data_IF_988223767507
#
_entry.id   IF_988223767507
#
_cell.length_a   1.000
_cell.length_b   1.000
_cell.length_c   1.000
_cell.angle_alpha   90.00
_cell.angle_beta   90.00
_cell.angle_gamma   90.00
#
_symmetry.space_group_name_H-M   'P 1'
#
loop_
_entity.id
_entity.type
_entity.pdbx_description
1 polymer ?
#
# COMPACT_ATOMS: atom_id res chain seq x y z
N UNK A 1 38.49 -4.85 -21.75
CA UNK A 1 37.85 -3.29 -22.09
C UNK A 1 36.92 -2.67 -20.95
N UNK A 2 37.67 -2.09 -20.03
CA UNK A 2 36.92 -1.28 -19.16
C UNK A 2 36.27 -0.08 -18.85
N UNK A 3 35.27 -0.03 -18.11
CA UNK A 3 34.42 1.21 -18.08
C UNK A 3 35.43 2.04 -16.96
N UNK A 4 36.05 3.19 -17.60
CA UNK A 4 36.86 3.97 -16.33
C UNK A 4 36.22 4.39 -15.00
N UNK A 5 36.33 4.37 -13.60
CA UNK A 5 35.71 5.33 -12.61
C UNK A 5 35.66 6.74 -13.18
N UNK A 6 35.44 7.25 -13.71
CA UNK A 6 34.89 8.41 -14.03
C UNK A 6 33.45 8.12 -14.63
N UNK A 7 33.26 7.33 -15.26
CA UNK A 7 32.00 6.87 -16.23
C UNK A 7 30.72 6.00 -15.35
N UNK A 8 31.04 6.24 -14.30
CA UNK A 8 30.24 5.20 -13.04
C UNK A 8 29.94 6.44 -12.20
N UNK A 9 30.64 7.41 -12.26
CA UNK A 9 30.15 8.32 -11.22
C UNK A 9 29.36 9.23 -11.74
N UNK A 10 29.48 9.59 -13.27
CA UNK A 10 28.56 9.76 -14.27
C UNK A 10 27.12 9.60 -14.08
N UNK A 11 27.38 7.98 -14.27
CA UNK A 11 25.76 7.46 -14.50
C UNK A 11 25.79 7.07 -13.26
N UNK A 12 26.33 7.33 -11.95
CA UNK A 12 25.34 7.53 -10.88
C UNK A 12 24.71 8.67 -10.83
N UNK A 13 25.31 9.80 -10.80
CA UNK A 13 25.01 11.22 -11.02
C UNK A 13 23.51 11.30 -11.79
N UNK A 14 23.16 10.88 -12.84
CA UNK A 14 22.63 10.57 -13.57
C UNK A 14 21.16 9.93 -13.53
N UNK A 15 21.71 9.15 -12.56
CA UNK A 15 20.38 7.82 -12.15
C UNK A 15 19.78 8.60 -10.44
N UNK A 16 20.54 9.45 -10.12
CA UNK A 16 20.49 10.25 -8.93
C UNK A 16 19.22 11.23 -9.37
N UNK A 17 20.36 11.97 -10.49
CA UNK A 17 18.81 13.21 -11.00
C UNK A 17 17.75 12.72 -11.06
N UNK A 18 17.52 11.34 -12.28
CA UNK A 18 16.47 11.07 -12.54
C UNK A 18 15.28 10.20 -11.66
N UNK A 19 15.61 9.90 -10.31
CA UNK A 19 15.38 9.47 -9.44
C UNK A 19 14.16 10.76 -8.41
N UNK A 20 15.21 11.78 -8.80
CA UNK A 20 14.45 12.94 -8.06
C UNK A 20 13.63 13.57 -8.75
N UNK A 21 13.99 13.73 -10.10
CA UNK A 21 13.01 14.58 -11.35
C UNK A 21 11.64 13.29 -11.18
N UNK A 22 11.74 11.98 -10.96
CA UNK A 22 10.87 10.97 -10.74
C UNK A 22 9.54 11.99 -9.46
N UNK A 23 10.38 11.32 -8.57
CA UNK A 23 9.52 11.23 -7.06
C UNK A 23 9.04 12.75 -7.19
N UNK A 24 9.20 14.09 -7.44
CA UNK A 24 8.94 15.26 -7.64
C UNK A 24 7.78 15.12 -8.96
N UNK A 25 7.39 14.70 -9.73
CA UNK A 25 6.47 14.57 -10.63
C UNK A 25 5.32 13.02 -9.99
N UNK A 26 5.61 12.39 -9.39
CA UNK A 26 4.99 11.54 -8.56
C UNK A 26 4.08 12.07 -7.67
N UNK A 27 4.92 13.07 -6.62
CA UNK A 27 4.28 13.88 -5.97
C UNK A 27 3.67 15.28 -6.04
N UNK A 28 3.58 15.51 -7.11
CA UNK A 28 3.49 17.15 -7.60
C UNK A 28 1.93 17.20 -7.08
N UNK A 29 0.68 16.06 -7.06
CA UNK A 29 -0.16 16.23 -6.99
C UNK A 29 -1.00 16.08 -4.98
N UNK A 30 0.33 15.99 -4.79
CA UNK A 30 0.29 15.82 -3.25
C UNK A 30 -0.32 16.97 -2.30
N UNK A 31 -1.64 16.81 -1.50
CA UNK A 31 -1.72 18.22 -1.30
C UNK A 31 -1.48 18.15 0.36
N UNK A 32 -0.94 18.47 1.46
CA UNK A 32 -0.62 18.79 2.51
C UNK A 32 -1.19 20.43 3.04
N UNK A 33 -1.89 20.37 4.28
CA UNK A 33 -1.84 21.53 4.92
C UNK A 33 -0.99 22.26 5.14
N UNK A 34 0.27 22.25 5.17
CA UNK A 34 1.05 22.94 5.82
C UNK A 34 2.55 22.69 4.76
N UNK A 35 2.81 22.88 4.52
CA UNK A 35 4.44 22.91 3.03
C UNK A 35 5.46 22.24 3.47
N UNK A 36 5.40 22.45 5.33
CA UNK A 36 6.85 21.76 5.71
C UNK A 36 6.13 20.15 5.80
N UNK A 37 5.26 19.70 5.69
CA UNK A 37 4.79 18.67 5.41
C UNK A 37 5.02 17.79 4.21
N UNK A 38 4.93 18.72 3.10
CA UNK A 38 4.85 18.08 1.64
C UNK A 38 6.98 18.56 1.68
N UNK A 39 7.68 18.71 2.36
CA UNK A 39 8.98 18.97 2.34
C UNK A 39 10.00 18.22 3.09
N UNK A 40 9.13 17.55 4.08
CA UNK A 40 9.25 16.14 5.31
C UNK A 40 8.61 15.11 3.82
N UNK A 41 7.79 14.71 3.44
CA UNK A 41 7.01 13.77 2.35
C UNK A 41 8.02 13.50 1.38
N UNK A 42 8.59 14.92 0.46
CA UNK A 42 9.36 14.59 -0.33
C UNK A 42 10.73 13.98 -0.18
N UNK A 43 11.54 14.22 1.28
CA UNK A 43 12.78 14.15 1.52
C UNK A 43 12.66 12.61 2.00
N UNK A 44 11.30 12.27 2.74
CA UNK A 44 11.33 10.95 3.40
C UNK A 44 10.98 9.68 1.91
N UNK A 45 10.22 10.50 1.08
CA UNK A 45 10.38 9.26 -0.23
C UNK A 45 11.74 9.04 -0.72
N UNK A 46 12.31 9.99 -1.12
CA UNK A 46 13.47 9.83 -1.64
C UNK A 46 14.92 9.40 -0.83
N UNK A 47 14.66 8.84 0.27
CA UNK A 47 15.58 8.57 1.89
C UNK A 47 14.88 6.80 1.46
N UNK A 48 13.82 6.64 1.19
CA UNK A 48 13.09 5.42 1.38
C UNK A 48 13.15 4.49 0.19
N UNK A 49 12.64 5.59 -1.05
CA UNK A 49 13.28 5.37 -3.00
C UNK A 49 15.07 5.04 -2.78
N UNK A 50 15.83 5.61 -1.85
CA UNK A 50 17.41 5.30 -2.03
C UNK A 50 18.03 4.03 -1.81
N UNK A 51 16.69 3.52 -0.59
CA UNK A 51 17.51 2.12 0.03
C UNK A 51 16.04 1.30 0.17
N UNK A 52 15.63 0.40 -0.75
CA UNK A 52 14.35 -0.07 -0.29
C UNK A 52 14.60 -1.39 0.37
N UNK A 53 13.63 -1.57 1.14
CA UNK A 53 13.75 -2.30 1.96
C UNK A 53 14.21 -2.19 3.47
N UNK A 54 14.95 -1.57 3.36
CA UNK A 54 15.86 -0.85 4.78
C UNK A 54 15.09 -0.10 5.76
N UNK A 55 15.22 -0.01 7.27
CA UNK A 55 14.00 0.01 7.63
C UNK A 55 14.64 1.71 8.08
N UNK A 56 13.42 2.35 8.89
CA UNK A 56 13.13 4.11 8.69
C UNK A 56 14.85 4.27 9.06
N UNK A 57 15.18 3.82 10.64
CA UNK A 57 15.98 4.24 10.85
C UNK A 57 17.52 4.21 9.99
N UNK A 58 17.88 3.21 9.45
CA UNK A 58 18.35 3.05 8.68
C UNK A 58 18.59 3.94 7.02
N UNK A 59 17.32 4.13 6.72
CA UNK A 59 17.14 5.10 5.56
C UNK A 59 17.61 6.77 5.90
N UNK A 60 17.36 6.83 7.17
CA UNK A 60 17.18 8.58 8.04
C UNK A 60 18.61 8.71 8.30
N UNK A 61 19.75 7.97 8.54
CA UNK A 61 21.16 7.82 8.75
C UNK A 61 21.32 8.79 9.92
N UNK A 62 20.65 9.64 10.52
CA UNK A 62 20.59 10.27 11.81
C UNK A 62 19.30 10.32 12.76
N UNK A 63 19.53 10.58 13.54
CA UNK A 63 18.24 10.44 14.56
C UNK A 63 17.16 11.75 14.70
N UNK A 64 17.47 12.74 14.13
CA UNK A 64 16.44 14.10 13.81
C UNK A 64 15.49 13.84 12.67
N UNK A 65 16.48 13.03 11.76
CA UNK A 65 15.06 12.68 10.61
C UNK A 65 14.33 11.55 11.01
N UNK A 66 15.15 10.45 11.96
CA UNK A 66 14.90 9.64 12.05
C UNK A 66 13.48 9.87 12.80
N UNK A 67 13.11 11.06 14.37
CA UNK A 67 12.35 11.39 14.81
C UNK A 67 11.17 12.11 14.18
N UNK A 68 11.92 12.61 12.97
CA UNK A 68 10.80 13.60 11.93
C UNK A 68 10.29 12.96 10.86
N UNK A 69 10.55 11.76 10.59
CA UNK A 69 10.13 10.29 10.11
C UNK A 69 8.75 9.98 10.61
N UNK A 70 9.32 9.50 11.76
CA UNK A 70 8.21 9.12 12.43
C UNK A 70 6.89 9.94 13.18
N UNK A 71 7.67 10.73 13.80
CA UNK A 71 6.90 12.28 13.55
C UNK A 71 5.46 12.54 12.50
N UNK A 72 6.03 12.44 11.34
CA UNK A 72 5.30 12.43 10.40
C UNK A 72 4.09 11.41 9.93
N UNK A 73 4.44 9.89 10.03
CA UNK A 73 3.62 9.29 10.07
C UNK A 73 2.91 8.77 10.88
N UNK A 74 2.94 9.40 12.25
CA UNK A 74 2.13 9.47 13.60
C UNK A 74 1.48 11.28 13.77
N UNK A 75 1.59 12.14 12.41
CA UNK A 75 1.23 13.16 12.39
C UNK A 75 -0.83 13.13 11.87
N UNK A 76 -1.57 13.40 12.75
CA UNK A 76 -2.84 13.15 12.39
C UNK A 76 -3.35 14.61 11.20
N UNK A 77 -2.76 15.48 11.01
CA UNK A 77 -2.96 16.48 9.85
C UNK A 77 -2.33 15.73 8.69
N UNK A 78 -1.60 14.32 8.64
CA UNK A 78 -1.46 13.80 6.73
C UNK A 78 -2.35 12.08 7.13
N UNK A 79 -2.71 12.22 5.91
CA UNK A 79 -4.11 11.17 5.55
C UNK A 79 -3.49 10.08 4.79
N UNK A 80 -3.55 9.03 4.45
CA UNK A 80 -3.43 7.89 3.45
C UNK A 80 -3.83 8.70 2.14
N UNK A 81 -5.13 9.39 2.36
CA UNK A 81 -5.27 10.23 0.66
C UNK A 81 -4.52 11.12 0.55
N UNK A 82 -4.00 11.98 1.43
CA UNK A 82 -3.00 12.98 0.99
C UNK A 82 -1.43 12.56 0.64
N UNK A 83 -1.28 11.44 0.88
CA UNK A 83 -0.09 10.43 0.52
C UNK A 83 -0.14 9.94 -0.77
N UNK A 84 -1.34 9.42 -1.00
CA UNK A 84 -1.66 8.62 -2.11
C UNK A 84 -2.22 9.65 -3.53
N UNK A 85 -2.54 10.87 -3.19
CA UNK A 85 -3.55 11.78 -4.30
C UNK A 85 -2.44 12.22 -5.22
N UNK A 86 -1.38 12.34 -4.87
CA UNK A 86 -0.21 12.61 -6.13
C UNK A 86 0.11 11.48 -7.34
N UNK A 87 0.25 10.25 -6.30
CA UNK A 87 0.59 8.64 -7.22
C UNK A 87 -0.95 8.79 -8.51
N UNK A 88 -1.76 8.65 -7.85
CA UNK A 88 -3.18 8.64 -8.29
C UNK A 88 -3.20 9.69 -9.50
N UNK A 89 -2.94 10.78 -9.35
CA UNK A 89 -2.69 11.99 -10.47
C UNK A 89 -2.07 11.36 -11.80
N UNK A 90 -1.09 10.85 -11.03
CA UNK A 90 0.38 10.58 -12.16
C UNK A 90 0.16 9.05 -13.00
N UNK A 91 -0.56 8.70 -12.02
CA UNK A 91 -0.74 7.38 -12.77
C UNK A 91 -2.04 7.50 -13.96
N UNK A 92 -3.25 8.50 -13.18
CA UNK A 92 -3.87 9.15 -13.88
C UNK A 92 -3.44 9.63 -15.40
N UNK A 93 -2.48 10.86 -15.16
CA UNK A 93 -1.80 11.42 -16.35
C UNK A 93 -1.03 10.05 -17.60
N UNK A 94 -0.33 9.27 -16.94
CA UNK A 94 0.13 8.33 -17.86
C UNK A 94 -0.70 7.48 -18.15
N UNK A 95 -1.85 7.21 -17.86
CA UNK A 95 -3.14 6.28 -18.23
C UNK A 95 -3.74 7.08 -19.58
N UNK A 96 -4.00 8.21 -19.47
CA UNK A 96 -4.30 9.45 -20.31
C UNK A 96 -3.41 9.52 -21.26
N UNK A 97 -1.72 9.66 -21.57
CA UNK A 97 -0.84 9.84 -22.34
C UNK A 97 -0.55 8.04 -23.30
N UNK A 98 -1.48 6.93 -22.83
CA UNK A 98 -0.84 5.72 -22.85
C UNK A 98 -1.93 5.73 -24.32
N UNK A 99 -0.92 5.03 -25.34
CA UNK A 99 -1.70 4.65 -26.58
C UNK A 99 -2.30 3.16 -26.52
N UNK A 100 -3.55 3.18 -26.92
CA UNK A 100 -4.15 2.09 -26.92
C UNK A 100 -5.05 1.55 -25.43
N UNK A 101 -5.30 0.29 -25.59
CA UNK A 101 -6.27 -0.38 -24.23
C UNK A 101 -5.31 -0.19 -23.34
N UNK A 102 -5.58 0.48 -21.76
CA UNK A 102 -5.38 0.36 -20.65
C UNK A 102 -6.40 -0.74 -19.49
N UNK A 103 -5.26 -1.94 -18.99
CA UNK A 103 -6.14 -2.88 -18.47
C UNK A 103 -6.23 -2.13 -17.04
N UNK A 104 -6.77 -2.36 -16.14
CA UNK A 104 -7.26 -2.02 -14.58
C UNK A 104 -7.29 -3.36 -13.89
N UNK A 105 -6.70 -3.98 -13.25
CA UNK A 105 -5.92 -5.24 -12.63
C UNK A 105 -6.61 -5.07 -11.27
N UNK A 106 -7.09 -5.64 -10.76
CA UNK A 106 -8.07 -5.75 -9.26
C UNK A 106 -7.49 -6.77 -8.15
N UNK A 107 -7.39 -6.96 -7.12
CA UNK A 107 -6.40 -7.63 -6.18
C UNK A 107 -6.82 -7.35 -5.02
N UNK A 108 -6.98 -8.24 -4.22
CA UNK A 108 -7.16 -7.81 -2.64
C UNK A 108 -5.84 -8.80 -2.04
N UNK A 109 -4.96 -8.05 -1.57
CA UNK A 109 -4.00 -8.26 -0.75
C UNK A 109 -3.95 -8.52 0.98
N UNK A 110 -3.57 -9.24 1.59
CA UNK A 110 -3.46 -9.23 3.49
C UNK A 110 -2.12 -8.47 3.57
N UNK A 111 -1.59 -7.64 4.37
CA UNK A 111 -0.91 -7.49 5.70
C UNK A 111 -0.79 -7.90 6.65
N UNK A 112 -0.13 -9.03 6.86
CA UNK A 112 0.20 -9.84 8.16
C UNK A 112 1.30 -9.37 9.06
N UNK A 113 1.10 -9.17 10.27
CA UNK A 113 1.76 -8.44 11.27
C UNK A 113 1.85 -9.40 12.70
N UNK A 114 2.70 -9.68 13.43
CA UNK A 114 3.11 -10.49 14.69
C UNK A 114 2.33 -9.44 15.58
N UNK A 115 1.66 -9.14 16.51
CA UNK A 115 1.92 -8.43 17.67
C UNK A 115 1.01 -8.93 18.64
N UNK A 116 1.52 -8.19 20.20
CA UNK A 116 0.53 -9.11 21.12
C UNK A 116 -1.18 -8.50 21.11
N UNK A 117 -1.22 -6.76 20.93
CA UNK A 117 -2.46 -6.71 20.87
C UNK A 117 -2.78 -6.26 19.40
N UNK A 118 -4.05 -7.49 18.99
CA UNK A 118 -4.34 -7.86 17.66
C UNK A 118 -5.40 -6.61 17.79
N UNK A 119 -6.29 -5.73 18.83
CA UNK A 119 -7.51 -4.70 18.71
C UNK A 119 -6.69 -3.47 17.45
N UNK A 120 -5.51 -3.14 17.72
CA UNK A 120 -5.07 -1.47 17.02
C UNK A 120 -5.24 -2.06 15.31
N UNK A 121 -5.07 -3.26 14.57
CA UNK A 121 -4.82 -3.31 13.48
C UNK A 121 -5.77 -4.16 12.60
N UNK A 122 -6.58 -5.03 14.00
CA UNK A 122 -7.21 -5.83 12.92
C UNK A 122 -6.83 -7.39 12.93
N UNK A 123 -7.69 -8.30 12.56
CA UNK A 123 -7.46 -9.70 12.31
C UNK A 123 -8.14 -10.38 11.09
N UNK A 124 -7.25 -10.51 10.75
CA UNK A 124 -6.75 -11.26 9.08
C UNK A 124 -7.35 -12.80 9.17
N UNK A 125 -6.71 -13.45 9.90
CA UNK A 125 -6.83 -15.35 10.07
C UNK A 125 -6.77 -15.43 11.97
N UNK A 126 -7.34 -17.12 11.95
CA UNK A 126 -7.08 -17.82 13.32
C UNK A 126 -6.59 -18.71 12.54
N UNK A 127 -5.59 -18.89 12.81
CA UNK A 127 -4.65 -20.32 12.82
C UNK A 127 -4.55 -21.35 13.92
N UNK A 128 -4.84 -22.59 13.39
CA UNK A 128 -4.79 -23.47 14.91
C UNK A 128 -2.84 -23.60 15.06
N UNK A 129 -2.69 -23.39 16.10
CA UNK A 129 -1.45 -23.70 16.35
C UNK A 129 -0.82 -25.04 17.32
N UNK A 130 -1.48 -26.07 17.25
CA UNK A 130 -1.45 -27.31 17.71
C UNK A 130 -2.43 -27.37 18.90
N UNK A 131 -1.64 -28.28 19.65
CA UNK A 131 -2.71 -28.58 20.90
C UNK A 131 -1.01 -28.18 22.53
N UNK A 132 -1.51 -27.84 23.19
CA UNK A 132 -0.62 -27.07 24.44
C UNK A 132 -0.74 -28.45 25.15
N UNK A 133 0.05 -28.24 26.24
CA UNK A 133 0.68 -29.66 27.19
C UNK A 133 -0.85 -30.22 27.89
N UNK A 134 -2.09 -29.51 27.92
CA UNK A 134 -3.02 -30.38 28.21
C UNK A 134 -4.14 -31.02 27.10
N UNK A 135 -3.67 -31.30 25.87
CA UNK A 135 -4.03 -31.61 24.69
C UNK A 135 -5.48 -30.31 24.24
N UNK A 136 -5.60 -29.22 24.59
CA UNK A 136 -6.08 -28.57 23.90
C UNK A 136 -5.56 -28.11 22.89
N UNK A 137 -6.79 -27.72 21.75
CA UNK A 137 -6.08 -26.84 20.96
C UNK A 137 -6.09 -25.27 20.90
N UNK A 138 -5.01 -24.80 20.78
CA UNK A 138 -4.44 -23.37 20.76
C UNK A 138 -4.82 -22.56 19.10
N UNK A 139 -5.37 -21.95 19.07
CA UNK A 139 -5.58 -21.12 18.35
C UNK A 139 -4.53 -19.60 18.36
N UNK A 140 -4.26 -19.44 17.27
CA UNK A 140 -3.64 -18.00 17.38
C UNK A 140 -3.93 -17.22 16.37
N UNK A 141 -4.12 -16.10 16.62
CA UNK A 141 -4.76 -14.84 15.92
C UNK A 141 -4.20 -13.83 15.06
N UNK A 142 -4.16 -14.04 13.76
CA UNK A 142 -2.72 -13.44 12.72
C UNK A 142 -3.61 -11.87 12.42
N UNK A 143 -2.78 -11.08 13.32
CA UNK A 143 -3.64 -9.48 13.10
C UNK A 143 -3.05 -9.07 11.58
N UNK A 144 -3.70 -8.01 11.33
CA UNK A 144 -3.42 -7.60 9.85
C UNK A 144 -4.59 -6.68 9.24
N UNK A 145 -4.17 -5.97 7.85
CA UNK A 145 -4.62 -4.93 7.37
C UNK A 145 -5.06 -5.89 5.90
N UNK A 146 -6.19 -5.60 5.37
CA UNK A 146 -6.03 -5.81 3.66
C UNK A 146 -6.41 -4.67 3.02
N UNK A 147 -5.85 -4.65 1.90
CA UNK A 147 -5.51 -3.62 0.49
C UNK A 147 -6.26 -4.13 -0.69
N UNK A 148 -7.07 -3.73 -0.99
CA UNK A 148 -7.54 -3.79 -1.99
C UNK A 148 -6.70 -2.96 -3.24
N UNK A 149 -6.34 -3.50 -4.61
CA UNK A 149 -5.23 -2.16 -5.42
C UNK A 149 -6.13 -2.75 -6.60
N UNK A 150 -5.82 -1.04 -7.53
CA UNK A 150 -6.20 -1.47 -8.79
C UNK A 150 -5.46 -1.04 -9.80
N UNK A 151 -4.44 -1.98 -10.16
CA UNK A 151 -3.21 -1.56 -10.93
C UNK A 151 -3.56 -1.37 -12.12
N UNK A 152 -3.00 -0.36 -12.91
CA UNK A 152 -3.00 0.20 -14.33
C UNK A 152 -2.55 -0.20 -15.01
N UNK A 153 -2.31 -1.20 -16.27
CA UNK A 153 -1.39 -1.57 -16.63
C UNK A 153 -1.20 -1.40 -18.42
N UNK A 154 -0.80 -1.06 -19.55
CA UNK A 154 -0.77 -1.17 -20.32
C UNK A 154 -0.94 -2.84 -21.35
N UNK A 155 -1.68 -3.07 -22.58
CA UNK A 155 -1.79 -4.25 -22.78
C UNK A 155 -0.70 -5.04 -23.42
N UNK A 156 0.69 -4.16 -23.26
CA UNK A 156 1.96 -5.26 -23.16
C UNK A 156 2.32 -5.46 -22.05
N UNK A 157 1.92 -4.76 -21.01
CA UNK A 157 1.98 -5.34 -19.72
C UNK A 157 2.93 -4.62 -18.98
N UNK A 158 3.21 -3.22 -19.25
CA UNK A 158 3.60 -1.92 -18.90
C UNK A 158 3.06 -1.84 -17.99
N UNK A 159 3.38 -1.00 -16.42
CA UNK A 159 2.57 -0.74 -15.73
C UNK A 159 2.33 0.51 -15.50
N UNK A 160 1.54 1.36 -15.12
CA UNK A 160 1.30 2.50 -15.37
C UNK A 160 1.24 3.21 -14.10
N UNK A 161 0.64 2.47 -13.23
CA UNK A 161 0.90 3.06 -11.47
C UNK A 161 -0.60 2.21 -10.65
N UNK A 162 -0.60 2.89 -9.77
CA UNK A 162 -2.07 1.99 -8.44
C UNK A 162 -3.12 3.80 -9.09
N UNK A 163 -3.94 2.84 -9.92
CA UNK A 163 -4.87 4.02 -9.75
C UNK A 163 -6.16 4.00 -8.44
N UNK A 164 -6.33 3.38 -8.02
CA UNK A 164 -6.96 2.82 -6.39
C UNK A 164 -6.67 2.24 -5.72
N UNK A 165 -6.83 2.59 -4.42
CA UNK A 165 -5.61 1.48 -3.11
C UNK A 165 -7.36 1.70 -1.88
N UNK A 166 -7.51 0.95 -1.46
CA UNK A 166 -8.45 0.65 -0.06
C UNK A 166 -7.81 -0.21 0.99
N UNK A 167 -8.03 0.39 2.34
CA UNK A 167 -7.43 -0.61 3.31
C UNK A 167 -8.51 -0.60 4.20
N UNK A 168 -8.74 -1.36 4.97
CA UNK A 168 -9.81 -2.04 5.71
C UNK A 168 -9.15 -2.97 6.56
N UNK A 169 -9.70 -3.37 8.12
CA UNK A 169 -9.73 -3.87 8.82
C UNK A 169 -10.54 -4.61 9.18
N UNK A 170 -10.73 -5.73 9.77
CA UNK A 170 -11.95 -6.89 10.49
C UNK A 170 -11.47 -6.83 12.29
N UNK A 171 -12.82 -6.22 12.49
CA UNK A 171 -12.66 -6.59 14.00
C UNK A 171 -12.89 -8.41 14.16
N UNK A 172 -13.59 -9.12 13.81
CA UNK A 172 -13.67 -10.57 13.90
C UNK A 172 -13.53 -11.09 12.17
N UNK A 173 -12.41 -12.04 12.75
CA UNK A 173 -12.41 -13.51 11.68
C UNK A 173 -13.51 -14.53 11.61
N UNK A 174 -14.50 -14.21 10.08
CA UNK A 174 -15.58 -15.18 10.23
C UNK A 174 -14.81 -16.17 9.34
N UNK A 175 -14.56 -17.28 10.03
CA UNK A 175 -13.84 -18.70 9.17
C UNK A 175 -14.95 -19.51 8.15
N UNK A 176 -14.71 -19.74 6.98
CA UNK A 176 -15.18 -20.97 5.95
C UNK A 176 -16.24 -21.26 7.06
N UNK A 177 -16.38 -21.81 7.77
CA UNK A 177 -16.66 -23.28 8.56
C UNK A 177 -18.22 -22.62 9.26
N UNK A 178 -17.80 -21.31 9.88
CA UNK A 178 -19.39 -20.78 10.31
C UNK A 178 -20.12 -20.28 9.55
N UNK A 179 -19.65 -20.27 8.10
CA UNK A 179 -21.08 -19.76 6.87
C UNK A 179 -21.59 -21.41 6.54
N UNK A 180 -20.87 -22.44 6.91
CA UNK A 180 -21.95 -23.46 6.41
C UNK A 180 -23.11 -24.00 7.44
N UNK A 181 -22.99 -22.92 8.07
CA UNK A 181 -24.61 -23.42 9.16
C UNK A 181 -25.59 -22.71 8.80
N UNK A 182 -25.37 -22.01 7.68
CA UNK A 182 -26.46 -21.53 6.42
C UNK A 182 -26.38 -21.61 5.06
N UNK A 183 -26.69 -22.84 5.00
CA UNK A 183 -27.32 -23.27 3.57
C UNK A 183 -28.66 -22.61 3.74
N UNK A 184 -29.35 -21.93 3.28
CA UNK A 184 -30.53 -21.52 3.03
C UNK A 184 -30.97 -22.09 1.95
N UNK A 185 -32.17 -23.00 1.47
CA UNK A 185 -32.51 -23.82 0.25
C UNK A 185 -32.61 -22.78 -0.62
N UNK A 186 -32.14 -22.69 -1.82
CA UNK A 186 -32.07 -22.01 -2.97
C UNK A 186 -33.68 -21.89 -3.24
N UNK A 187 -34.92 -21.37 -2.68
CA UNK A 187 -36.19 -20.76 -3.29
C UNK A 187 -35.74 -19.80 -4.05
N UNK A 188 -36.36 -19.73 -5.55
CA UNK A 188 -36.24 -18.76 -6.16
C UNK A 188 -36.46 -17.50 -5.97
N UNK A 189 -35.49 -16.32 -5.62
CA UNK A 189 -36.04 -15.20 -5.68
C UNK A 189 -35.16 -14.11 -6.30
N UNK A 190 -36.05 -13.76 -7.23
CA UNK A 190 -35.37 -12.41 -8.19
C UNK A 190 -34.39 -11.85 -8.16
N UNK A 191 -33.32 -11.91 -8.70
CA UNK A 191 -32.16 -10.47 -8.60
C UNK A 191 -33.07 -9.57 -8.92
N UNK A 192 -33.37 -8.41 -8.09
CA UNK A 192 -33.58 -7.09 -7.67
C UNK A 192 -33.45 -6.45 -6.39
N UNK A 193 -31.89 -5.79 -7.09
CA UNK A 193 -31.66 -4.94 -5.74
C UNK A 193 -30.32 -5.26 -5.30
N UNK A 194 -28.91 -5.67 -5.74
CA UNK A 194 -27.63 -5.25 -5.09
C UNK A 194 -27.06 -4.40 -6.22
N UNK A 195 -27.44 -2.78 -6.80
CA UNK A 195 -26.41 -2.58 -7.83
C UNK A 195 -26.72 -1.08 -7.93
N UNK A 196 -26.38 -0.47 -6.37
CA UNK A 196 -26.56 0.86 -6.04
C UNK A 196 -25.73 1.14 -4.91
N UNK A 197 -24.42 1.51 -4.64
CA UNK A 197 -23.78 2.35 -3.95
C UNK A 197 -22.26 2.04 -4.01
N UNK A 198 -21.84 3.32 -4.52
CA UNK A 198 -20.20 3.52 -4.37
C UNK A 198 -19.44 3.03 -5.61
N UNK A 199 -19.51 3.08 -6.74
CA UNK A 199 -18.74 3.18 -8.38
C UNK A 199 -19.34 4.43 -8.38
N UNK A 200 -18.12 5.38 -8.12
CA UNK A 200 -17.76 6.86 -8.97
C UNK A 200 -16.42 6.91 -9.63
N UNK A 201 -16.28 6.56 -10.16
CA UNK A 201 -14.89 7.11 -10.29
C UNK A 201 -15.01 8.80 -11.09
#
# INVERSE_FOLDING_TARGET
>A
MGLTLKDRSAKGVLRSLERECWIDREISGCEFRDARLGGRFRKLLTQIGSAMGQSIPLVCQDWANTKAAYRFLSNERVSEANILAGHFQSTRDRAAAAEGLVLVLHDTTEFSYQRENSEAIGITKSINSGRDKAGRLRSHTVCGILMHSSLAVTFDGVPLGLAAVKFWTRKKFKGTAALKKKIIQPGFLSRRRKASDGWRI
#
